data_IF_810143702054
#
_entry.id   IF_810143702054
#
_cell.length_a   1.000
_cell.length_b   1.000
_cell.length_c   1.000
_cell.angle_alpha   90.00
_cell.angle_beta   90.00
_cell.angle_gamma   90.00
#
_symmetry.space_group_name_H-M   'P 1'
#
loop_
_entity.id
_entity.type
_entity.pdbx_description
1 polymer ?
#
# COMPACT_ATOMS: atom_id res chain seq x y z
N UNK A 1 -12.74 -15.15 12.00
CA UNK A 1 -12.26 -14.12 11.56
C UNK A 1 -12.69 -13.48 10.28
N UNK A 2 -13.43 -13.76 9.54
CA UNK A 2 -13.92 -12.87 8.07
C UNK A 2 -15.00 -11.92 8.37
N UNK A 3 -16.13 -12.41 9.28
CA UNK A 3 -16.21 -10.99 10.09
C UNK A 3 -15.88 -9.79 10.43
N UNK A 4 -14.81 -10.08 11.18
CA UNK A 4 -14.00 -8.61 11.34
C UNK A 4 -13.21 -8.74 10.08
N UNK A 5 -13.12 -9.02 9.03
CA UNK A 5 -12.28 -8.32 7.83
C UNK A 5 -12.90 -7.72 7.22
N UNK A 6 -14.60 -8.16 6.78
CA UNK A 6 -15.31 -7.64 6.33
C UNK A 6 -15.79 -5.97 7.04
N UNK A 7 -15.92 -5.88 8.18
CA UNK A 7 -16.00 -5.08 9.25
C UNK A 7 -15.31 -4.49 9.07
N UNK A 8 -13.86 -4.05 8.31
CA UNK A 8 -12.27 -3.33 8.08
C UNK A 8 -12.48 -2.91 7.10
N UNK A 9 -12.98 -3.75 5.82
CA UNK A 9 -13.35 -3.43 4.95
C UNK A 9 -14.53 -2.32 4.08
N UNK A 10 -15.69 -2.43 5.35
CA UNK A 10 -16.69 -1.51 5.08
C UNK A 10 -15.84 -0.18 6.05
N UNK A 11 -15.35 -0.23 7.09
CA UNK A 11 -15.09 1.01 7.38
C UNK A 11 -13.84 1.90 6.71
N UNK A 12 -13.18 1.20 6.10
CA UNK A 12 -12.10 1.63 5.07
C UNK A 12 -13.35 2.51 3.44
N UNK A 13 -13.95 1.52 2.93
CA UNK A 13 -15.15 1.97 2.07
C UNK A 13 -15.85 3.35 2.83
N UNK A 14 -16.21 2.99 3.79
CA UNK A 14 -16.82 4.51 4.71
C UNK A 14 -16.04 5.83 4.65
N UNK A 15 -14.88 5.36 5.25
CA UNK A 15 -13.92 6.70 5.13
C UNK A 15 -13.90 7.01 3.72
N UNK A 16 -13.78 6.84 2.59
CA UNK A 16 -13.35 6.87 1.34
C UNK A 16 -14.48 7.16 0.93
N UNK A 17 -15.53 6.77 1.23
CA UNK A 17 -16.99 7.44 0.25
C UNK A 17 -17.45 8.23 1.06
N UNK A 18 -17.18 8.32 2.49
CA UNK A 18 -17.90 9.69 3.21
C UNK A 18 -17.45 10.89 2.72
N UNK A 19 -16.67 11.34 2.19
CA UNK A 19 -16.02 12.51 2.08
C UNK A 19 -15.93 12.65 0.37
N UNK A 20 -16.15 11.72 -0.82
CA UNK A 20 -16.64 11.42 -2.40
C UNK A 20 -18.23 12.26 -2.21
N UNK A 21 -19.20 11.75 -0.97
CA UNK A 21 -20.52 12.04 -0.84
C UNK A 21 -20.98 13.38 -0.32
N UNK A 22 -20.02 13.61 0.62
CA UNK A 22 -20.08 14.71 1.24
C UNK A 22 -20.46 16.24 0.45
N UNK A 23 -20.03 16.33 -0.46
CA UNK A 23 -19.63 17.52 -1.99
C UNK A 23 -19.04 18.37 -1.81
N UNK A 24 -18.60 18.99 -2.44
CA UNK A 24 -17.26 19.80 -3.19
C UNK A 24 -16.62 20.34 -1.84
N UNK A 25 -16.87 20.17 -0.85
CA UNK A 25 -16.69 21.38 0.23
C UNK A 25 -15.13 21.27 0.14
N UNK A 26 -14.09 22.09 0.03
CA UNK A 26 -12.99 22.05 -0.69
C UNK A 26 -12.40 21.77 -1.89
N UNK A 27 -12.80 22.68 -2.99
CA UNK A 27 -12.61 23.11 -3.68
C UNK A 27 -11.02 23.43 -4.28
N UNK A 28 -9.91 22.76 -5.22
CA UNK A 28 -8.97 23.80 -5.62
C UNK A 28 -8.62 23.50 -6.86
N UNK A 29 -8.91 24.72 -7.82
CA UNK A 29 -8.75 24.69 -9.23
C UNK A 29 -7.45 25.05 -9.71
N UNK A 30 -7.14 24.22 -10.25
CA UNK A 30 -5.31 24.43 -11.34
C UNK A 30 -5.86 24.53 -12.04
N UNK A 31 -5.33 25.56 -12.59
CA UNK A 31 -5.19 26.62 -14.06
C UNK A 31 -4.36 26.57 -14.38
N UNK A 32 -3.75 26.19 -15.71
CA UNK A 32 -2.56 25.81 -16.39
C UNK A 32 -3.00 26.41 -17.97
N UNK A 33 -2.31 26.77 -18.40
CA UNK A 33 -2.38 27.59 -19.96
C UNK A 33 -3.54 26.92 -20.95
N UNK A 34 -3.65 25.41 -20.80
CA UNK A 34 -4.62 24.72 -21.63
C UNK A 34 -5.12 23.44 -21.03
N UNK A 35 -5.01 23.46 -18.93
CA UNK A 35 -5.40 22.28 -18.20
C UNK A 35 -6.07 22.91 -17.43
N UNK A 36 -7.53 22.72 -17.22
CA UNK A 36 -8.13 23.14 -15.92
C UNK A 36 -8.19 21.51 -14.75
N UNK A 37 -7.39 21.60 -14.02
CA UNK A 37 -7.79 20.24 -13.42
C UNK A 37 -9.09 20.91 -11.72
N UNK A 38 -9.62 20.22 -12.30
CA UNK A 38 -10.54 20.70 -11.14
C UNK A 38 -10.79 19.96 -9.87
N UNK A 39 -9.82 19.25 -8.95
CA UNK A 39 -9.94 18.35 -7.31
C UNK A 39 -10.42 18.99 -6.52
N UNK A 40 -10.48 18.09 -5.69
CA UNK A 40 -10.88 18.75 -4.47
C UNK A 40 -9.71 18.36 -2.87
N UNK A 41 -9.80 19.37 -2.28
CA UNK A 41 -9.00 18.90 -1.23
C UNK A 41 -8.87 17.53 -0.36
N UNK A 42 -10.30 17.35 -0.25
CA UNK A 42 -10.26 15.76 0.02
C UNK A 42 -9.72 14.34 -0.73
N UNK A 43 -10.13 14.58 -2.16
CA UNK A 43 -9.46 13.63 -3.32
C UNK A 43 -8.19 13.50 -3.02
N UNK A 44 -7.27 14.78 -2.49
CA UNK A 44 -5.74 15.19 -2.71
C UNK A 44 -5.58 14.16 -1.30
N UNK A 45 -5.70 14.49 -0.41
CA UNK A 45 -5.81 13.78 0.69
C UNK A 45 -6.01 12.04 0.80
N UNK A 46 -7.12 11.99 0.12
CA UNK A 46 -7.13 10.16 -0.09
C UNK A 46 -6.29 9.50 -1.31
N UNK A 47 -5.92 10.43 -1.91
CA UNK A 47 -4.69 10.09 -2.97
C UNK A 47 -3.53 9.60 -2.41
N UNK A 48 -2.80 10.68 -1.59
CA UNK A 48 -2.06 10.51 -0.40
C UNK A 48 -1.83 9.33 0.80
N UNK A 49 -2.60 9.01 1.42
CA UNK A 49 -3.11 7.59 2.31
C UNK A 49 -3.15 6.83 1.93
N UNK A 50 -3.65 6.47 0.35
CA UNK A 50 -3.45 5.54 -0.81
C UNK A 50 -2.23 5.39 -1.18
N UNK A 51 -1.57 6.35 -1.72
CA UNK A 51 -0.30 6.10 -1.99
C UNK A 51 0.76 5.82 -0.71
N UNK A 52 0.52 6.15 0.17
CA UNK A 52 1.21 5.99 1.55
C UNK A 52 0.85 4.27 1.78
N UNK A 53 -0.02 3.88 1.57
CA UNK A 53 -0.39 2.56 1.87
C UNK A 53 0.10 1.54 0.89
N UNK A 54 -0.08 1.67 -0.52
CA UNK A 54 0.84 1.17 -1.59
C UNK A 54 2.25 1.08 -1.61
N UNK A 55 3.29 2.21 -0.71
CA UNK A 55 4.38 2.01 -0.64
C UNK A 55 4.42 1.19 0.34
N UNK A 56 3.89 0.99 1.27
CA UNK A 56 3.97 0.28 2.68
C UNK A 56 3.46 -1.12 2.20
N UNK A 57 2.59 -1.37 1.42
CA UNK A 57 2.72 -2.81 1.06
C UNK A 57 3.21 -3.23 -0.21
N UNK A 58 3.82 -2.39 -1.01
CA UNK A 58 5.52 -2.43 -1.80
C UNK A 58 6.78 -3.16 -0.50
N UNK A 59 6.89 -2.40 0.33
CA UNK A 59 7.76 -2.82 0.97
C UNK A 59 8.13 -3.80 1.89
N UNK A 60 6.58 -4.07 2.23
CA UNK A 60 6.45 -5.29 2.89
C UNK A 60 6.82 -6.88 2.24
N UNK A 61 6.00 -6.41 0.73
CA UNK A 61 6.01 -7.61 -0.67
C UNK A 61 7.60 -7.51 -0.52
N UNK A 62 8.25 -6.73 -0.62
CA UNK A 62 9.64 -6.53 -1.26
C UNK A 62 10.63 -7.17 0.22
N UNK A 63 10.10 -7.12 1.26
CA UNK A 63 10.52 -7.25 2.49
C UNK A 63 10.38 -9.04 3.05
N UNK A 64 9.48 -9.77 2.19
CA UNK A 64 8.28 -10.97 2.32
C UNK A 64 9.28 -12.00 1.00
N UNK A 65 9.89 -11.06 -0.07
CA UNK A 65 10.70 -12.22 -0.89
C UNK A 65 11.91 -11.96 -0.21
N UNK A 66 12.58 -11.38 -0.20
CA UNK A 66 14.01 -11.26 0.08
C UNK A 66 14.36 -11.76 1.61
N UNK A 67 13.59 -12.41 3.03
CA UNK A 67 13.13 -13.16 3.48
C UNK A 67 13.07 -14.98 3.31
N UNK A 68 12.78 -14.98 2.22
CA UNK A 68 12.28 -16.13 2.08
C UNK A 68 13.77 -16.80 1.21
N UNK A 69 14.45 -15.64 0.56
CA UNK A 69 15.85 -15.93 0.48
C UNK A 69 16.65 -16.70 1.45
N UNK A 70 17.03 -15.89 2.66
CA UNK A 70 17.37 -16.54 3.72
C UNK A 70 17.12 -17.64 4.06
N UNK A 71 16.59 -18.78 3.86
CA UNK A 71 16.33 -19.78 4.31
C UNK A 71 16.93 -20.75 3.22
N UNK A 72 16.95 -20.78 2.03
CA UNK A 72 17.46 -21.32 0.70
C UNK A 72 18.99 -21.28 0.73
N UNK A 73 19.66 -20.06 1.34
CA UNK A 73 21.11 -19.97 1.72
C UNK A 73 21.64 -21.11 2.70
N UNK A 74 20.69 -21.06 3.49
CA UNK A 74 21.33 -22.05 4.70
C UNK A 74 21.56 -23.59 3.76
N UNK A 75 20.92 -23.88 3.16
CA UNK A 75 21.00 -25.24 2.89
C UNK A 75 21.94 -25.64 1.41
N UNK A 76 22.58 -24.55 0.86
CA UNK A 76 23.49 -24.76 -0.14
C UNK A 76 24.85 -24.38 0.20
N UNK A 77 25.19 -24.18 1.37
CA UNK A 77 26.22 -24.18 2.56
C UNK A 77 26.70 -25.28 3.34
N UNK A 78 26.06 -26.37 3.54
CA UNK A 78 26.14 -27.36 4.59
C UNK A 78 26.88 -28.74 3.78
N UNK A 79 27.73 -28.42 3.13
CA UNK A 79 27.90 -29.60 2.39
C UNK A 79 29.45 -29.57 2.05
N UNK A 80 30.50 -29.45 2.90
CA UNK A 80 31.70 -29.84 2.78
C UNK A 80 31.62 -30.46 3.90
N UNK A 81 31.63 -31.85 4.01
CA UNK A 81 32.23 -32.66 4.68
C UNK A 81 33.88 -32.91 4.63
N UNK A 82 34.54 -32.79 5.48
CA UNK A 82 36.23 -33.82 5.43
C UNK A 82 35.57 -34.60 6.23
N UNK A 83 36.02 -36.00 4.68
CA UNK A 83 36.63 -36.96 5.25
C UNK A 83 37.66 -37.08 6.34
N UNK A 84 37.13 -38.13 7.01
CA UNK A 84 38.81 -38.97 8.27
C UNK A 84 39.82 -38.68 7.72
N UNK A 85 40.72 -38.41 8.42
CA UNK A 85 41.46 -39.18 8.61
C UNK A 85 42.32 -39.04 9.77
#
# INVERSE_FOLDING_TARGET
MLKILLLFALLIAGIVLGPMIAGHQGYVLIQTDNYNIETSVTGLVIILILAMVVLFAIEWLLRRIFRTGAHTRGWFVGRKRPSRA
#
